data_IF_435271100568
#
_entry.id   IF_435271100568
#
_cell.length_a   1.000
_cell.length_b   1.000
_cell.length_c   1.000
_cell.angle_alpha   90.00
_cell.angle_beta   90.00
_cell.angle_gamma   90.00
#
_symmetry.space_group_name_H-M   'P 1'
#
loop_
_entity.id
_entity.type
_entity.pdbx_description
1 polymer ?
#
# COMPACT_ATOMS: atom_id res chain seq x y z
N UNK A 1 -4.76 8.10 -12.45
CA UNK A 1 -4.88 9.23 -11.75
C UNK A 1 -5.79 9.21 -10.26
N UNK A 2 -5.01 9.67 -9.20
CA UNK A 2 -5.89 9.66 -8.35
C UNK A 2 -5.68 11.21 -7.77
N UNK A 3 -7.23 11.19 -7.40
CA UNK A 3 -7.38 12.70 -7.23
C UNK A 3 -7.18 12.87 -5.33
N UNK A 4 -5.82 13.41 -5.29
CA UNK A 4 -5.04 13.53 -4.16
C UNK A 4 -6.31 13.87 -2.63
N UNK A 5 -7.22 14.72 -2.99
CA UNK A 5 -8.72 15.64 -2.02
C UNK A 5 -9.15 14.10 -1.90
N UNK A 6 -9.25 13.24 -2.50
CA UNK A 6 -10.13 11.89 -2.23
C UNK A 6 -9.19 11.12 -1.80
N UNK A 7 -7.97 10.38 -2.25
CA UNK A 7 -7.53 9.16 -1.74
C UNK A 7 -6.63 9.78 -0.21
N UNK A 8 -5.98 11.26 -0.58
CA UNK A 8 -5.28 11.79 0.42
C UNK A 8 -6.27 11.88 2.22
N UNK A 9 -7.38 11.92 1.83
CA UNK A 9 -8.28 11.99 2.88
C UNK A 9 -8.52 10.89 3.63
N UNK A 10 -8.80 10.02 2.90
CA UNK A 10 -8.98 8.24 3.53
C UNK A 10 -8.21 7.60 4.17
N UNK A 11 -6.63 7.88 3.63
CA UNK A 11 -5.62 8.12 3.95
C UNK A 11 -5.33 8.46 5.30
N UNK A 12 -5.24 9.87 5.45
CA UNK A 12 -5.33 10.50 6.76
C UNK A 12 -6.33 9.99 7.54
N UNK A 13 -7.43 9.65 6.97
CA UNK A 13 -8.74 9.37 8.37
C UNK A 13 -8.20 7.93 9.01
N UNK A 14 -7.76 7.22 8.03
CA UNK A 14 -6.90 5.78 8.49
C UNK A 14 -6.07 6.34 9.49
N UNK A 15 -4.76 7.02 8.98
CA UNK A 15 -3.59 6.96 10.16
C UNK A 15 -3.87 8.01 11.23
N UNK A 16 -5.05 9.04 11.15
CA UNK A 16 -5.52 9.34 12.07
C UNK A 16 -6.53 8.85 12.96
N UNK A 17 -6.65 7.84 12.61
CA UNK A 17 -7.85 6.37 13.54
C UNK A 17 -6.51 5.34 13.92
N UNK A 18 -5.26 5.33 13.94
CA UNK A 18 -4.36 4.38 14.31
C UNK A 18 -4.49 3.30 13.47
N UNK A 19 -5.10 2.80 12.48
CA UNK A 19 -5.65 1.90 11.56
C UNK A 19 -4.54 1.29 10.33
N UNK A 20 -4.36 0.25 10.12
CA UNK A 20 -3.52 -0.46 9.12
C UNK A 20 -4.52 -0.19 7.99
N UNK A 21 -3.71 -0.61 6.77
CA UNK A 21 -4.47 -0.51 5.53
C UNK A 21 -5.59 -2.13 5.78
N UNK A 22 -4.98 -2.81 6.04
CA UNK A 22 -6.11 -4.08 6.39
C UNK A 22 -7.29 -3.59 7.52
N UNK A 23 -7.16 -3.20 8.33
CA UNK A 23 -7.87 -3.09 9.46
C UNK A 23 -9.21 -1.93 9.04
N UNK A 24 -8.54 -0.92 8.08
CA UNK A 24 -9.44 0.22 7.90
C UNK A 24 -10.47 -0.81 6.77
N UNK A 25 -10.47 -1.56 6.17
CA UNK A 25 -11.17 -2.04 5.00
C UNK A 25 -12.08 -2.81 5.85
N UNK A 26 -11.68 -3.18 6.50
CA UNK A 26 -12.64 -3.76 7.73
C UNK A 26 -13.76 -3.25 8.75
N UNK A 27 -12.68 -1.97 9.02
CA UNK A 27 -13.87 -1.29 9.91
C UNK A 27 -15.05 -0.55 9.20
N UNK A 28 -16.15 -0.41 10.48
CA UNK A 28 -17.11 0.33 10.40
C UNK A 28 -17.02 1.78 10.09
N UNK A 29 -15.72 2.73 10.51
CA UNK A 29 -15.51 4.23 10.59
C UNK A 29 -14.97 3.98 8.71
N UNK A 30 -15.26 3.24 8.04
CA UNK A 30 -15.03 3.07 6.19
C UNK A 30 -16.41 3.32 6.05
N UNK A 31 -16.41 3.92 4.85
CA UNK A 31 -17.85 3.45 3.97
C UNK A 31 -17.38 2.74 2.57
N UNK A 32 -18.37 2.20 1.59
CA UNK A 32 -17.58 1.05 1.01
C UNK A 32 -16.96 1.59 0.05
N UNK A 33 -17.13 2.97 -0.64
CA UNK A 33 -15.96 3.61 -1.57
C UNK A 33 -14.85 3.74 -0.75
N UNK A 34 -14.41 4.59 0.13
CA UNK A 34 -13.34 4.87 0.71
C UNK A 34 -12.34 3.66 1.06
N UNK A 35 -13.04 2.25 1.71
CA UNK A 35 -12.77 0.89 1.68
C UNK A 35 -11.98 0.55 0.37
N UNK A 36 -12.91 0.62 -0.68
CA UNK A 36 -12.56 0.48 -2.31
C UNK A 36 -11.23 1.22 -2.58
N UNK A 37 -11.17 2.63 -1.93
CA UNK A 37 -9.96 3.23 -2.49
C UNK A 37 -8.56 2.95 -1.70
N UNK A 38 -9.02 2.83 -0.43
CA UNK A 38 -7.58 2.27 0.28
C UNK A 38 -7.23 0.86 -0.13
N UNK A 39 -8.00 -0.23 -0.90
CA UNK A 39 -7.54 -1.23 -1.12
C UNK A 39 -6.91 -0.90 -3.03
N UNK A 40 -6.99 -0.18 -3.11
CA UNK A 40 -6.08 0.51 -4.76
C UNK A 40 -5.17 1.00 -4.36
N UNK A 41 -5.26 1.43 -2.91
CA UNK A 41 -3.69 2.11 -2.47
C UNK A 41 -2.76 1.24 -2.03
N UNK A 42 -3.47 0.14 -1.11
CA UNK A 42 -2.72 -0.85 -0.68
C UNK A 42 -2.05 -2.06 -2.09
N UNK A 43 -2.82 -1.77 -2.99
CA UNK A 43 -2.36 -3.16 -4.29
C UNK A 43 -1.27 -2.37 -5.14
N UNK A 44 -1.55 -1.22 -5.53
CA UNK A 44 -0.68 -0.13 -6.11
C UNK A 44 0.52 0.07 -4.96
N UNK A 45 0.21 0.40 -4.16
CA UNK A 45 1.77 -0.06 -3.13
C UNK A 45 2.63 -0.90 -3.50
N UNK A 46 1.83 -2.51 -2.74
CA UNK A 46 2.57 -3.27 -2.94
C UNK A 46 2.90 -4.36 -4.54
N UNK A 47 2.55 -3.61 -5.31
CA UNK A 47 2.97 -3.60 -6.97
C UNK A 47 4.43 -2.65 -7.27
N UNK A 48 3.88 -1.21 -6.58
CA UNK A 48 5.33 -0.88 -6.65
C UNK A 48 6.44 -1.39 -5.84
N UNK A 49 6.05 -1.93 -4.54
CA UNK A 49 7.29 -2.71 -3.16
C UNK A 49 8.24 -3.78 -4.36
N UNK A 50 7.09 -4.72 -4.86
CA UNK A 50 7.66 -5.67 -5.55
C UNK A 50 8.92 -5.66 -6.76
N UNK A 51 8.48 -4.32 -7.08
CA UNK A 51 9.61 -3.82 -8.30
C UNK A 51 11.04 -3.60 -7.44
N UNK A 52 10.93 -3.33 -6.54
CA UNK A 52 12.22 -3.09 -5.76
C UNK A 52 12.64 -4.19 -4.72
N UNK A 53 14.18 -4.49 -5.52
CA UNK A 53 15.03 -5.51 -4.98
C UNK A 53 15.20 -5.72 -3.90
N UNK A 54 15.18 -6.51 -3.36
CA UNK A 54 15.55 -6.96 -1.90
C UNK A 54 16.97 -7.04 -1.80
N UNK A 55 17.69 -5.79 -1.40
CA UNK A 55 19.23 -5.80 -1.36
C UNK A 55 19.61 -7.08 0.18
N UNK A 56 19.19 -6.72 0.82
CA UNK A 56 18.99 -7.50 2.04
C UNK A 56 19.06 -9.24 1.64
N UNK A 57 19.02 -9.87 0.48
CA UNK A 57 18.93 -11.26 0.04
C UNK A 57 19.68 -11.00 -1.05
N UNK A 58 20.20 -10.01 -1.77
CA UNK A 58 21.23 -10.30 -2.96
C UNK A 58 22.47 -10.38 -3.03
N UNK A 59 22.55 -10.92 -1.84
CA UNK A 59 23.96 -10.91 -1.53
C UNK A 59 24.56 -13.07 -1.95
N UNK A 60 23.65 -13.17 -2.36
CA UNK A 60 23.51 -14.46 -2.96
C UNK A 60 23.81 -14.55 -4.59
N UNK A 61 23.75 -13.67 -5.35
CA UNK A 61 23.49 -13.68 -6.87
C UNK A 61 24.89 -12.73 -7.49
N UNK A 62 26.25 -12.94 -7.39
CA UNK A 62 27.36 -12.91 -8.00
C UNK A 62 28.18 -14.08 -8.61
N UNK A 63 27.63 -15.19 -8.59
CA UNK A 63 28.06 -16.11 -9.41
C UNK A 63 26.64 -16.47 -10.33
N UNK A 64 27.00 -16.16 -12.15
CA UNK A 64 28.18 -16.82 -12.72
C UNK A 64 27.78 -15.84 -14.70
N UNK A 65 28.75 -15.19 -14.88
CA UNK A 65 28.65 -15.53 -16.62
C UNK A 65 30.27 -15.39 -16.44
N UNK A 66 30.95 -16.62 -16.95
CA UNK A 66 31.68 -16.51 -17.96
C UNK A 66 32.02 -16.08 -19.69
#
# INVERSE_FOLDING_TARGET
NRNPDTFGADIKKMTSANLTLSEAQSSELFGLMPRQRLRTVQRDLYEQLDKIPFLATQAGTSEEEV
#
